data_IF_647742991906
#
_entry.id   IF_647742991906
#
_cell.length_a   1.000
_cell.length_b   1.000
_cell.length_c   1.000
_cell.angle_alpha   90.00
_cell.angle_beta   90.00
_cell.angle_gamma   90.00
#
_symmetry.space_group_name_H-M   'P 1'
#
loop_
_entity.id
_entity.type
_entity.pdbx_description
1 polymer ?
#
# COMPACT_ATOMS: atom_id res chain seq x y z
N UNK A 1 2.50 24.39 -3.12
CA UNK A 1 4.04 23.75 -4.35
C UNK A 1 3.26 22.50 -4.76
N UNK A 2 3.53 22.39 -5.84
CA UNK A 2 2.43 21.06 -6.73
C UNK A 2 3.39 19.86 -6.12
N UNK A 3 2.87 18.74 -5.99
CA UNK A 3 3.46 17.92 -5.30
C UNK A 3 4.34 17.41 -5.92
N UNK A 4 4.15 17.07 -7.89
CA UNK A 4 4.96 16.55 -8.68
C UNK A 4 6.11 17.34 -8.77
N UNK A 5 6.07 18.26 -8.74
CA UNK A 5 7.34 19.80 -8.84
C UNK A 5 8.41 19.35 -7.53
N UNK A 6 7.65 19.56 -6.33
CA UNK A 6 8.65 18.64 -5.21
C UNK A 6 9.16 17.57 -5.00
N UNK A 7 8.46 16.24 -5.77
CA UNK A 7 8.98 14.82 -5.30
C UNK A 7 10.08 15.03 -6.88
N UNK A 8 9.89 15.83 -7.85
CA UNK A 8 10.99 15.73 -8.79
C UNK A 8 12.36 16.59 -8.28
N UNK A 9 12.30 17.43 -7.67
CA UNK A 9 13.36 18.04 -7.16
C UNK A 9 13.88 17.59 -6.42
N UNK A 10 13.39 16.35 -5.09
CA UNK A 10 13.93 15.52 -4.22
C UNK A 10 14.67 14.20 -4.87
N UNK A 11 13.71 13.98 -5.94
CA UNK A 11 14.28 12.65 -6.68
C UNK A 11 15.72 13.41 -7.11
N UNK A 12 16.11 14.53 -7.93
CA UNK A 12 16.88 14.54 -8.61
C UNK A 12 18.14 14.71 -7.37
N UNK A 13 17.70 15.49 -6.47
CA UNK A 13 18.99 15.11 -5.29
C UNK A 13 19.45 14.07 -4.96
N UNK A 14 18.56 13.03 -4.89
CA UNK A 14 19.20 11.41 -4.53
C UNK A 14 19.80 11.16 -5.48
N UNK A 15 19.57 11.42 -7.18
CA UNK A 15 20.37 10.49 -8.18
C UNK A 15 21.87 11.59 -8.01
N UNK A 16 21.77 12.84 -7.72
CA UNK A 16 22.86 13.73 -7.63
C UNK A 16 24.05 12.84 -6.10
N UNK A 17 23.45 12.36 -5.58
CA UNK A 17 24.12 12.13 -3.96
C UNK A 17 24.18 10.48 -4.54
N UNK A 18 23.84 9.61 -4.92
CA UNK A 18 24.17 8.54 -5.27
C UNK A 18 25.19 8.37 -6.28
N UNK A 19 25.01 9.62 -7.58
CA UNK A 19 26.32 10.01 -8.46
C UNK A 19 27.68 9.92 -7.57
N UNK A 20 27.66 10.61 -6.66
CA UNK A 20 28.77 11.07 -5.68
C UNK A 20 29.28 9.90 -4.83
N UNK A 21 28.44 9.11 -4.63
CA UNK A 21 28.74 7.84 -4.05
C UNK A 21 29.04 6.88 -4.85
N UNK A 22 29.39 6.98 -6.12
CA UNK A 22 29.82 5.97 -7.16
C UNK A 22 28.62 4.69 -7.32
N UNK A 23 27.58 4.76 -6.74
CA UNK A 23 26.25 3.98 -6.63
C UNK A 23 25.70 3.63 -8.50
N UNK A 24 26.13 2.23 -8.50
CA UNK A 24 25.76 2.02 -10.30
C UNK A 24 24.19 1.34 -10.07
N UNK A 25 23.34 1.57 -10.49
CA UNK A 25 22.33 1.39 -11.00
C UNK A 25 21.53 1.34 -12.26
N UNK A 26 20.64 -0.33 -13.15
CA UNK A 26 20.42 0.20 -14.41
C UNK A 26 18.94 1.04 -14.22
N UNK A 27 18.14 0.99 -13.70
CA UNK A 27 17.44 1.75 -13.70
C UNK A 27 16.80 2.94 -12.08
N UNK A 28 16.57 3.93 -12.18
CA UNK A 28 15.80 4.67 -10.99
C UNK A 28 14.67 4.98 -11.24
N UNK A 29 13.81 3.71 -10.88
CA UNK A 29 12.18 3.90 -10.29
C UNK A 29 11.67 4.91 -10.00
N UNK A 30 10.13 5.61 -10.14
CA UNK A 30 9.54 6.71 -9.68
C UNK A 30 8.18 5.70 -10.10
N UNK A 31 7.40 5.60 -8.71
CA UNK A 31 5.94 5.65 -8.97
C UNK A 31 5.36 6.48 -9.53
N UNK A 32 5.82 7.59 -9.71
CA UNK A 32 5.43 8.96 -10.91
C UNK A 32 5.21 8.45 -12.25
N UNK A 33 6.72 7.73 -12.71
CA UNK A 33 6.87 7.30 -13.81
C UNK A 33 5.67 6.96 -14.84
N UNK A 34 5.57 7.49 -15.81
CA UNK A 34 4.50 6.33 -16.81
C UNK A 34 4.84 5.09 -17.15
N UNK A 35 5.83 4.40 -17.41
CA UNK A 35 6.55 3.17 -17.06
C UNK A 35 5.90 2.27 -16.28
N UNK A 36 6.09 2.37 -14.68
CA UNK A 36 5.33 2.20 -13.68
C UNK A 36 4.35 2.53 -13.47
N UNK A 37 3.36 3.56 -13.63
CA UNK A 37 2.03 3.56 -14.04
C UNK A 37 1.38 2.27 -14.66
N UNK A 38 1.91 2.38 -15.85
CA UNK A 38 1.28 1.73 -16.57
C UNK A 38 1.23 -0.05 -16.57
N UNK A 39 2.32 -0.46 -15.84
CA UNK A 39 2.85 -1.73 -15.41
C UNK A 39 2.30 -1.91 -14.11
N UNK A 40 1.82 -1.09 -13.60
CA UNK A 40 1.07 -1.22 -12.01
C UNK A 40 -0.28 -1.62 -12.38
N UNK A 41 -1.12 -0.64 -13.28
CA UNK A 41 -2.41 -0.76 -14.06
C UNK A 41 -2.72 -2.35 -14.74
N UNK A 42 -1.56 -2.54 -15.02
CA UNK A 42 -1.59 -3.83 -16.07
C UNK A 42 -1.44 -5.32 -14.89
N UNK A 43 -0.58 -4.89 -13.92
CA UNK A 43 -0.95 -5.96 -12.97
C UNK A 43 -2.30 -6.26 -12.25
N UNK A 44 -3.04 -4.95 -12.03
CA UNK A 44 -3.98 -5.26 -10.93
C UNK A 44 -5.29 -5.90 -12.15
N UNK A 45 -4.96 -5.32 -13.44
CA UNK A 45 -6.25 -5.95 -14.72
C UNK A 45 -5.74 -7.42 -14.73
N UNK A 46 -4.82 -7.49 -14.94
CA UNK A 46 -4.53 -9.10 -14.83
C UNK A 46 -4.81 -9.99 -13.82
N UNK A 47 -4.49 -9.66 -12.42
CA UNK A 47 -4.66 -10.31 -11.34
C UNK A 47 -6.64 -10.19 -11.51
N UNK A 48 -7.33 -9.07 -11.36
CA UNK A 48 -8.44 -9.57 -11.20
C UNK A 48 -9.25 -10.24 -12.37
N UNK A 49 -8.83 -10.43 -13.67
CA UNK A 49 -9.32 -11.32 -14.45
C UNK A 49 -8.74 -12.61 -14.66
N UNK A 50 -7.50 -12.75 -13.60
CA UNK A 50 -7.71 -14.17 -13.43
C UNK A 50 -8.03 -14.83 -12.44
N UNK A 51 -8.27 -13.65 -11.25
CA UNK A 51 -8.80 -14.21 -9.95
C UNK A 51 -9.56 -12.78 -9.38
N UNK A 52 -11.01 -12.79 -10.06
CA UNK A 52 -11.79 -11.62 -9.77
C UNK A 52 -12.39 -11.41 -8.41
N UNK A 53 -12.57 -12.32 -7.76
CA UNK A 53 -12.52 -12.70 -6.36
C UNK A 53 -11.82 -12.24 -5.75
N UNK A 54 -10.28 -11.97 -5.52
CA UNK A 54 -9.41 -11.06 -4.69
C UNK A 54 -9.58 -9.97 -4.00
N UNK A 55 -10.28 -8.96 -5.50
CA UNK A 55 -10.73 -7.46 -5.26
C UNK A 55 -12.50 -7.58 -5.08
N UNK A 56 -12.22 -6.86 -3.73
CA UNK A 56 -14.05 -6.35 -3.63
C UNK A 56 -14.08 -5.72 -2.85
N UNK A 57 -14.98 -4.70 -3.22
CA UNK A 57 -15.79 -3.16 -2.48
C UNK A 57 -16.07 -3.35 -1.13
N UNK A 58 -15.59 -2.60 -0.29
CA UNK A 58 -16.41 -2.68 1.58
C UNK A 58 -16.69 -1.20 1.71
N UNK A 59 -17.32 -1.00 2.44
CA UNK A 59 -17.49 0.24 2.93
C UNK A 59 -17.09 0.17 4.01
N UNK A 60 -16.27 0.90 4.45
CA UNK A 60 -15.33 1.46 5.74
C UNK A 60 -15.91 2.09 6.87
N UNK A 61 -16.01 2.39 7.96
CA UNK A 61 -16.64 3.56 9.26
C UNK A 61 -15.66 3.49 10.14
N UNK A 62 -15.29 4.15 10.34
CA UNK A 62 -14.02 4.66 11.25
C UNK A 62 -13.35 6.19 11.94
N UNK A 63 -12.79 6.12 12.94
CA UNK A 63 -11.99 7.03 12.97
C UNK A 63 -10.62 7.52 12.13
N UNK A 64 -10.62 8.14 11.40
CA UNK A 64 -9.62 8.50 10.48
C UNK A 64 -8.36 9.72 10.61
N UNK A 65 -7.11 9.27 11.12
CA UNK A 65 -5.90 10.32 11.43
C UNK A 65 -5.59 10.83 9.82
N UNK A 66 -5.62 11.98 9.98
CA UNK A 66 -5.51 12.91 8.32
C UNK A 66 -3.28 12.81 8.65
N UNK A 67 -2.76 12.85 9.76
CA UNK A 67 -1.66 12.78 9.69
C UNK A 67 -0.86 10.74 9.35
N UNK A 68 -1.67 10.03 10.30
CA UNK A 68 -1.00 8.49 9.64
C UNK A 68 -2.08 8.37 8.05
N UNK A 69 -2.62 9.15 7.31
CA UNK A 69 -3.50 8.61 6.29
C UNK A 69 -4.09 7.27 6.42
N UNK A 70 -4.72 7.10 7.78
CA UNK A 70 -5.38 6.00 8.59
C UNK A 70 -6.57 5.27 9.28
N UNK A 71 -7.30 4.81 8.92
CA UNK A 71 -8.16 4.83 9.72
C UNK A 71 -7.41 4.18 11.06
N UNK A 72 -8.21 4.42 12.30
CA UNK A 72 -7.48 3.70 13.78
C UNK A 72 -8.14 2.89 14.46
N UNK A 73 -8.01 1.79 14.50
CA UNK A 73 -8.27 0.86 16.02
C UNK A 73 -8.59 1.89 17.18
N UNK A 74 -9.54 1.27 18.07
CA UNK A 74 -9.91 1.40 19.35
C UNK A 74 -8.52 1.91 20.63
N UNK A 75 -7.29 0.90 20.29
CA UNK A 75 -6.19 0.46 20.60
C UNK A 75 -5.27 1.51 20.07
N UNK A 76 -5.25 2.42 19.18
CA UNK A 76 -4.65 3.17 18.67
C UNK A 76 -5.11 4.89 18.99
N UNK A 77 -6.49 4.44 19.97
CA UNK A 77 -6.67 6.15 20.11
C UNK A 77 -6.86 5.93 21.38
N UNK A 78 -6.30 7.41 22.48
CA UNK A 78 -5.70 7.90 23.34
C UNK A 78 -7.21 9.30 23.28
N UNK A 79 -7.75 9.80 24.79
CA UNK A 79 -8.52 10.52 24.34
C UNK A 79 -8.97 11.54 24.13
N UNK A 80 -9.65 10.06 22.51
CA UNK A 80 -10.27 10.91 21.17
C UNK A 80 -8.85 11.60 20.46
N UNK A 81 -7.92 10.97 20.40
CA UNK A 81 -6.64 11.31 19.79
C UNK A 81 -6.02 10.07 19.41
N UNK A 82 -5.37 10.36 18.51
CA UNK A 82 -4.43 9.71 17.63
C UNK A 82 -3.16 9.15 18.32
N UNK A 83 -2.37 8.44 18.94
CA UNK A 83 -1.32 8.07 19.63
C UNK A 83 -0.34 8.73 18.65
N UNK A 84 -0.04 8.30 17.27
CA UNK A 84 1.00 9.09 16.51
C UNK A 84 0.89 10.50 16.34
N UNK A 85 0.00 10.83 16.21
CA UNK A 85 -0.51 12.23 16.22
C UNK A 85 -1.41 13.09 17.15
N UNK A 86 -1.03 13.29 18.50
CA UNK A 86 -1.91 13.74 19.41
C UNK A 86 -2.12 15.22 19.25
N UNK A 87 -1.65 15.78 18.65
CA UNK A 87 -1.95 17.45 18.26
C UNK A 87 -3.09 17.29 17.15
N UNK A 88 -3.32 16.49 16.29
CA UNK A 88 -4.46 16.15 15.22
C UNK A 88 -5.68 15.69 15.84
N UNK A 89 -7.49 16.32 15.43
CA UNK A 89 -8.18 15.74 15.65
C UNK A 89 -8.56 14.40 14.78
N UNK A 90 -8.93 13.41 14.89
CA UNK A 90 -9.50 12.09 14.36
C UNK A 90 -11.15 12.58 13.97
N UNK A 91 -11.25 12.65 12.72
CA UNK A 91 -12.56 12.58 11.75
C UNK A 91 -13.34 10.89 11.76
N UNK A 92 -14.20 11.15 12.35
CA UNK A 92 -15.06 10.24 11.95
C UNK A 92 -15.29 10.17 10.77
N UNK A 93 -15.19 9.34 9.78
CA UNK A 93 -15.23 8.96 8.20
C UNK A 93 -16.06 7.75 7.57
N UNK A 94 -16.68 7.72 6.72
CA UNK A 94 -16.87 6.67 6.08
C UNK A 94 -16.65 6.93 4.67
N UNK A 95 -16.21 5.38 4.30
CA UNK A 95 -15.14 5.42 2.74
C UNK A 95 -15.36 4.09 2.22
N UNK A 96 -16.15 4.18 1.02
CA UNK A 96 -16.04 2.86 0.22
C UNK A 96 -15.20 2.53 -0.64
N UNK A 97 -14.04 1.82 -0.54
CA UNK A 97 -12.80 1.36 -0.58
C UNK A 97 -12.86 -0.03 -1.55
N UNK A 98 -11.96 -0.31 -2.41
CA UNK A 98 -11.61 -1.55 -3.37
C UNK A 98 -10.78 -1.94 -1.79
N UNK A 99 -10.94 -3.83 -1.45
CA UNK A 99 -10.25 -4.31 -0.96
C UNK A 99 -8.89 -5.52 -1.53
N UNK A 100 -8.41 -5.83 -1.01
CA UNK A 100 -7.51 -6.86 -1.57
C UNK A 100 -7.79 -8.02 -0.22
N UNK A 101 -8.26 -9.48 -0.90
CA UNK A 101 -8.57 -10.46 0.09
C UNK A 101 -6.91 -11.46 -0.07
N UNK A 102 -6.37 -10.67 0.93
CA UNK A 102 -5.07 -11.37 1.78
C UNK A 102 -5.23 -12.47 2.61
N UNK A 103 -6.04 -12.27 3.03
CA UNK A 103 -7.05 -13.66 3.97
C UNK A 103 -6.57 -14.96 2.91
N UNK A 104 -7.02 -14.56 2.22
CA UNK A 104 -7.16 -16.31 0.60
C UNK A 104 -5.92 -16.29 0.76
N UNK A 105 -4.58 -16.23 0.72
CA UNK A 105 -3.35 -16.59 0.76
C UNK A 105 -2.39 -16.96 2.06
N UNK A 106 -3.08 -16.94 2.69
CA UNK A 106 -2.57 -17.21 4.37
C UNK A 106 -1.61 -18.54 4.55
N UNK A 107 -2.70 -19.50 3.77
CA UNK A 107 -2.73 -20.94 4.03
C UNK A 107 -1.56 -21.50 2.81
N UNK A 108 -1.43 -20.74 2.18
CA UNK A 108 -0.32 -20.80 0.77
C UNK A 108 1.17 -20.16 1.52
N UNK A 109 0.77 -19.03 1.81
CA UNK A 109 2.17 -18.82 2.71
C UNK A 109 2.65 -19.01 3.25
N UNK A 110 2.02 -19.57 4.54
CA UNK A 110 2.20 -20.19 5.82
C UNK A 110 2.98 -21.62 4.99
N UNK A 111 3.05 -22.84 4.07
CA UNK A 111 3.26 -23.59 3.59
C UNK A 111 4.08 -23.40 2.64
N UNK A 112 4.21 -22.31 2.17
CA UNK A 112 5.34 -21.92 1.16
C UNK A 112 6.86 -21.56 1.87
N UNK A 113 6.60 -21.13 3.29
CA UNK A 113 7.85 -20.26 3.66
C UNK A 113 8.45 -21.68 4.63
N UNK A 114 6.96 -22.82 4.70
CA UNK A 114 8.29 -24.16 5.57
C UNK A 114 8.69 -24.53 4.42
N UNK A 115 8.34 -24.79 3.52
CA UNK A 115 9.02 -25.40 2.35
C UNK A 115 10.16 -24.81 1.51
N UNK A 116 10.00 -23.39 1.91
CA UNK A 116 11.51 -22.16 1.32
C UNK A 116 12.12 -21.92 2.53
N UNK A 117 12.60 -22.40 4.22
CA UNK A 117 13.22 -21.74 4.82
C UNK A 117 14.41 -20.41 4.81
N UNK A 118 15.18 -20.94 3.39
CA UNK A 118 15.95 -19.70 3.40
C UNK A 118 15.40 -18.39 2.32
N UNK A 119 14.35 -18.46 2.20
CA UNK A 119 13.49 -17.29 1.59
C UNK A 119 14.07 -16.12 2.53
N UNK A 120 13.00 -16.37 3.60
CA UNK A 120 13.07 -15.24 4.39
C UNK A 120 14.65 -14.49 5.55
N UNK A 121 15.20 -14.00 5.12
CA UNK A 121 16.17 -13.63 5.63
C UNK A 121 16.57 -12.21 6.06
N UNK A 122 16.90 -11.66 7.60
CA UNK A 122 17.73 -12.83 8.72
C UNK A 122 16.51 -13.55 9.06
N UNK A 123 16.92 -14.60 10.30
CA UNK A 123 16.33 -15.32 11.15
C UNK A 123 15.40 -14.05 11.69
N UNK A 124 15.71 -13.39 12.44
CA UNK A 124 14.71 -12.56 13.02
C UNK A 124 13.74 -12.08 12.31
N UNK A 125 13.80 -11.46 11.11
CA UNK A 125 12.81 -11.16 10.09
C UNK A 125 11.53 -11.72 9.64
N UNK A 126 12.45 -13.33 9.66
CA UNK A 126 11.94 -14.57 9.48
C UNK A 126 10.57 -14.96 10.53
N UNK A 127 11.03 -14.86 11.71
CA UNK A 127 9.92 -15.21 12.61
C UNK A 127 9.15 -13.93 12.98
N UNK A 128 9.44 -12.74 12.66
CA UNK A 128 8.52 -11.90 12.83
C UNK A 128 7.35 -11.82 11.71
N UNK A 129 7.72 -11.96 10.65
CA UNK A 129 6.75 -12.87 9.16
C UNK A 129 5.88 -13.88 9.58
N UNK A 130 6.46 -15.04 10.36
CA UNK A 130 5.66 -15.91 10.76
C UNK A 130 4.85 -16.08 12.14
N UNK A 131 5.53 -14.78 12.92
CA UNK A 131 4.39 -14.65 13.82
C UNK A 131 2.77 -13.96 13.51
N UNK A 132 3.13 -13.18 12.50
CA UNK A 132 1.92 -12.33 12.12
C UNK A 132 1.45 -13.34 11.24
N UNK A 133 1.85 -14.17 10.53
CA UNK A 133 1.39 -15.21 9.76
C UNK A 133 0.41 -16.12 11.09
N UNK A 134 0.77 -16.33 12.49
CA UNK A 134 0.00 -17.36 13.17
C UNK A 134 -1.07 -16.49 13.64
N UNK A 135 -0.87 -15.25 13.67
CA UNK A 135 -1.79 -13.92 14.22
C UNK A 135 -3.05 -13.90 13.73
N UNK A 136 -2.60 -14.39 12.16
CA UNK A 136 -3.58 -14.31 11.07
C UNK A 136 -3.78 -13.07 10.29
N UNK A 137 -3.96 -13.02 9.30
CA UNK A 137 -3.73 -12.05 7.91
C UNK A 137 -5.67 -11.18 7.83
N UNK A 138 -5.62 -9.78 7.70
CA UNK A 138 -6.38 -9.22 6.83
C UNK A 138 -6.42 -8.83 5.87
N UNK A 139 -7.68 -8.88 5.55
CA UNK A 139 -7.92 -8.13 3.59
C UNK A 139 -7.23 -6.81 4.27
N UNK A 140 -7.00 -6.33 3.35
CA UNK A 140 -6.79 -5.10 3.09
C UNK A 140 -6.98 -3.70 2.29
N UNK A 141 -7.19 -2.82 2.55
CA UNK A 141 -7.93 -1.30 2.07
C UNK A 141 -6.51 -1.16 1.01
N UNK A 142 -7.06 -1.20 -0.39
CA UNK A 142 -5.93 -0.93 -1.28
C UNK A 142 -6.24 0.42 -2.06
N UNK A 143 -7.38 1.06 -1.97
CA UNK A 143 -7.78 2.32 -2.78
C UNK A 143 -8.11 3.29 -1.42
N UNK A 144 -8.12 4.82 -1.69
CA UNK A 144 -8.50 5.59 -1.40
C UNK A 144 -9.75 6.96 -2.01
N UNK A 145 -10.83 7.01 -1.81
CA UNK A 145 -11.49 8.02 -2.68
C UNK A 145 -11.11 9.47 -2.46
N UNK A 146 -10.69 9.88 -1.30
CA UNK A 146 -10.17 11.59 -1.16
C UNK A 146 -8.81 11.69 -1.66
N UNK A 147 -7.99 10.87 -2.11
CA UNK A 147 -6.38 11.08 -2.73
C UNK A 147 -6.77 12.04 -3.90
N UNK A 148 -5.77 13.18 -3.91
CA UNK A 148 -5.82 13.99 -4.86
C UNK A 148 -4.48 13.85 -6.38
N UNK A 149 -3.54 13.08 -5.73
CA UNK A 149 -2.45 12.91 -6.25
C UNK A 149 -2.15 11.34 -5.58
N UNK A 150 -2.55 10.19 -6.88
CA UNK A 150 -2.22 9.14 -6.63
C UNK A 150 -2.33 8.39 -8.16
N UNK A 151 -2.08 7.29 -8.15
CA UNK A 151 -2.59 6.49 -9.49
C UNK A 151 -3.84 6.26 -9.70
N UNK A 152 -4.74 6.26 -10.45
CA UNK A 152 -5.91 6.26 -10.41
C UNK A 152 -5.84 4.20 -10.38
N UNK A 153 -7.08 3.93 -9.86
CA UNK A 153 -7.61 2.51 -9.62
C UNK A 153 -7.94 2.16 -10.37
N UNK A 154 -7.65 0.70 -11.71
CA UNK A 154 -8.04 0.59 -13.47
C UNK A 154 -9.66 0.29 -13.01
N UNK A 155 -10.33 -0.52 -11.54
CA UNK A 155 -11.67 -1.31 -11.88
C UNK A 155 -12.71 0.14 -11.23
N UNK A 156 -13.17 0.43 -11.64
CA UNK A 156 -14.65 1.06 -11.22
C UNK A 156 -15.55 0.77 -10.11
N UNK A 157 -15.74 1.24 -9.58
CA UNK A 157 -16.60 1.18 -8.17
C UNK A 157 -18.31 0.88 -9.00
N UNK A 158 -18.93 0.44 -8.05
CA UNK A 158 -20.26 0.04 -8.26
C UNK A 158 -21.38 1.36 -8.40
N UNK A 159 -20.77 2.46 -7.56
CA UNK A 159 -21.16 3.40 -7.56
C UNK A 159 -20.69 4.58 -8.55
N UNK A 160 -19.53 4.17 -9.06
CA UNK A 160 -19.24 5.36 -10.44
C UNK A 160 -17.76 6.27 -9.62
N UNK A 161 -17.78 5.74 -8.62
CA UNK A 161 -16.55 6.57 -7.83
C UNK A 161 -15.19 6.47 -8.69
N UNK A 162 -14.52 7.20 -8.71
CA UNK A 162 -12.73 7.79 -9.05
C UNK A 162 -12.43 7.20 -7.51
N UNK A 163 -11.65 5.58 -7.77
CA UNK A 163 -10.57 5.52 -6.75
C UNK A 163 -9.30 5.52 -7.08
N UNK A 164 -9.06 6.28 -6.19
CA UNK A 164 -6.65 6.24 -6.10
C UNK A 164 -5.94 5.06 -5.39
N UNK A 165 -5.28 4.13 -5.97
CA UNK A 165 -4.51 3.33 -5.45
C UNK A 165 -3.67 4.03 -3.88
N UNK A 166 -3.86 3.44 -2.67
CA UNK A 166 -2.79 3.40 -1.83
C UNK A 166 -1.42 2.73 -2.05
N UNK A 167 -0.60 4.29 -1.87
CA UNK A 167 0.77 3.96 -1.85
C UNK A 167 1.23 2.64 -1.85
N UNK A 168 1.78 1.72 -1.16
CA UNK A 168 2.04 0.71 -0.64
C UNK A 168 1.68 -0.14 -1.88
N UNK A 169 0.23 -0.40 -2.37
CA UNK A 169 0.10 -1.36 -3.00
C UNK A 169 0.60 -1.33 -4.98
N UNK A 170 0.79 0.46 -4.82
CA UNK A 170 1.06 0.70 -5.76
C UNK A 170 2.89 0.79 -6.09
N UNK A 171 3.56 0.45 -4.80
CA UNK A 171 4.79 0.72 -5.05
C UNK A 171 5.43 -0.36 -4.78
N UNK A 172 4.99 -1.68 -3.96
CA UNK A 172 5.62 -2.62 -4.07
C UNK A 172 5.46 -3.61 -4.85
N UNK A 173 4.77 -3.64 -6.71
CA UNK A 173 5.01 -4.07 -7.65
C UNK A 173 6.17 -3.70 -8.37
N UNK A 174 7.38 -2.62 -7.68
CA UNK A 174 8.64 -2.06 -8.41
C UNK A 174 9.44 -3.99 -8.10
N UNK A 175 9.17 -4.26 -6.86
CA UNK A 175 10.07 -5.69 -6.34
C UNK A 175 9.86 -7.36 -7.51
N UNK A 176 8.80 -6.80 -8.82
CA UNK A 176 8.46 -7.72 -9.19
C UNK A 176 9.29 -7.66 -11.15
#
# INVERSE_FOLDING_TARGET
VQPQALVDRIAASFEAVWARLDISYDQFIRTTQPAHRAGVRALILRIHELHPDDFFEKTYEGWYCVGCELFKRDDEIVDGKCVVHPTRALQWTQERNWFFRLTRYEDFLKTWFAEHPGFLRPETRRNEILSLLEQGLEDISITRSRLAWAIPFPIPTSDGEEQRMYVWFDALPNYL
#
